data_IF_225553788874
#
_entry.id   IF_225553788874
#
_cell.length_a   1.000
_cell.length_b   1.000
_cell.length_c   1.000
_cell.angle_alpha   90.00
_cell.angle_beta   90.00
_cell.angle_gamma   90.00
#
_symmetry.space_group_name_H-M   'P 1'
#
loop_
_entity.id
_entity.type
_entity.pdbx_description
1 polymer ?
#
# COMPACT_ATOMS: atom_id res chain seq x y z
N UNK A 1 12.55 11.90 15.87
CA UNK A 1 13.18 10.89 16.36
C UNK A 1 13.24 10.01 14.97
N UNK A 2 14.77 9.60 14.68
CA UNK A 2 14.66 8.88 13.29
C UNK A 2 14.91 7.30 13.80
N UNK A 3 13.57 6.39 13.97
CA UNK A 3 13.40 5.53 14.63
C UNK A 3 13.84 4.67 13.02
N UNK A 4 14.96 3.94 13.29
CA UNK A 4 15.49 3.23 12.42
C UNK A 4 14.45 1.99 11.46
N UNK A 5 13.68 1.62 10.36
CA UNK A 5 13.14 0.32 10.14
C UNK A 5 13.84 -0.31 10.32
N UNK A 6 13.55 -1.55 11.57
CA UNK A 6 14.24 -3.11 11.48
C UNK A 6 13.20 -4.21 11.23
N UNK A 7 13.09 -4.80 9.67
CA UNK A 7 12.33 -5.96 9.47
C UNK A 7 12.89 -7.08 10.05
N UNK A 8 12.19 -8.25 10.46
CA UNK A 8 12.28 -9.15 10.92
C UNK A 8 11.11 -10.25 9.65
N UNK A 9 11.84 -11.47 9.66
CA UNK A 9 10.91 -12.60 9.28
C UNK A 9 9.71 -12.50 10.46
N UNK A 10 8.83 -12.66 9.75
CA UNK A 10 7.19 -12.88 10.11
C UNK A 10 6.67 -11.64 9.59
N UNK A 11 7.40 -10.44 9.77
CA UNK A 11 6.88 -9.08 9.22
C UNK A 11 5.87 -9.33 7.99
N UNK A 12 4.50 -8.69 8.43
CA UNK A 12 3.84 -8.15 7.57
C UNK A 12 4.21 -6.99 6.66
N UNK A 13 4.36 -6.87 5.17
CA UNK A 13 4.33 -5.78 4.17
C UNK A 13 2.73 -6.13 3.50
N UNK A 14 2.50 -4.86 3.44
CA UNK A 14 1.17 -4.52 2.85
C UNK A 14 1.26 -3.46 1.77
N UNK A 15 0.95 -4.37 0.35
CA UNK A 15 1.05 -3.68 -0.84
C UNK A 15 -0.28 -2.94 -1.40
N UNK A 16 0.08 -1.51 -1.80
CA UNK A 16 -1.39 -0.70 -2.00
C UNK A 16 -1.07 0.26 -3.33
N UNK A 17 -2.26 0.78 -3.81
CA UNK A 17 -2.20 1.81 -5.21
C UNK A 17 -3.03 2.82 -4.72
N UNK A 18 -2.12 3.69 -4.39
CA UNK A 18 -2.70 4.94 -4.05
C UNK A 18 -3.58 5.92 -4.97
N UNK A 19 -2.18 5.50 -6.07
CA UNK A 19 -2.69 6.75 -7.65
C UNK A 19 -3.74 5.38 -8.23
N UNK A 20 -2.69 5.74 -10.00
CA UNK A 20 -3.57 4.61 -10.55
C UNK A 20 -3.66 3.00 -9.84
N UNK A 21 -5.02 2.52 -10.10
CA UNK A 21 -4.58 1.15 -9.80
C UNK A 21 -3.68 0.42 -10.86
N UNK A 22 -3.15 -1.19 -10.37
CA UNK A 22 -2.28 -1.62 -11.98
C UNK A 22 -2.80 -2.55 -12.27
N UNK A 23 -2.82 -2.17 -13.71
CA UNK A 23 -3.84 -3.22 -14.64
C UNK A 23 -3.39 -4.25 -14.58
N UNK A 24 -4.25 -5.18 -15.43
CA UNK A 24 -4.75 -6.75 -14.90
C UNK A 24 -3.50 -7.02 -15.64
N UNK A 25 -2.64 -7.00 -16.68
CA UNK A 25 -1.65 -7.55 -17.61
C UNK A 25 -0.31 -7.52 -16.55
N UNK A 26 -0.18 -6.48 -15.60
CA UNK A 26 0.50 -6.31 -14.83
C UNK A 26 0.54 -7.27 -13.56
N UNK A 27 0.11 -8.20 -13.32
CA UNK A 27 -0.39 -8.93 -12.17
C UNK A 27 0.35 -10.29 -12.10
N UNK A 28 1.24 -10.44 -12.91
CA UNK A 28 2.32 -11.09 -12.98
C UNK A 28 3.19 -10.54 -12.43
N UNK A 29 3.50 -9.32 -12.43
CA UNK A 29 4.67 -8.61 -11.41
C UNK A 29 4.36 -8.81 -10.12
N UNK A 30 2.99 -8.37 -9.41
CA UNK A 30 2.46 -8.27 -8.62
C UNK A 30 2.79 -9.79 -8.13
N UNK A 31 2.54 -10.30 -9.16
CA UNK A 31 2.44 -11.98 -7.37
C UNK A 31 4.08 -12.41 -7.65
N UNK A 32 5.01 -11.93 -8.95
CA UNK A 32 6.91 -11.91 -8.61
C UNK A 32 6.76 -11.55 -7.50
N UNK A 33 6.90 -10.17 -7.00
CA UNK A 33 7.01 -9.43 -5.26
C UNK A 33 6.68 -9.81 -4.63
N UNK A 34 5.53 -10.25 -4.59
CA UNK A 34 4.60 -11.37 -3.58
C UNK A 34 5.13 -12.48 -2.98
N UNK A 35 5.92 -13.60 -4.38
CA UNK A 35 6.55 -14.53 -3.88
C UNK A 35 8.56 -14.50 -3.57
N UNK A 36 8.38 -13.05 -3.91
CA UNK A 36 9.81 -12.83 -3.55
C UNK A 36 9.99 -12.19 -2.05
N UNK A 37 8.93 -11.21 -1.31
CA UNK A 37 9.16 -10.83 -0.18
C UNK A 37 7.99 -12.27 0.73
N UNK A 38 7.62 -13.33 0.46
CA UNK A 38 7.15 -14.49 0.88
C UNK A 38 8.68 -14.88 1.09
N UNK A 39 9.28 -15.57 -0.08
CA UNK A 39 10.68 -15.94 0.05
C UNK A 39 11.52 -15.34 0.99
N UNK A 40 11.91 -14.02 1.39
CA UNK A 40 12.67 -13.25 2.19
C UNK A 40 11.85 -13.73 3.69
N UNK A 41 10.91 -14.40 3.71
CA UNK A 41 10.22 -14.69 4.86
C UNK A 41 9.14 -13.52 6.15
N UNK A 42 8.92 -12.57 4.64
CA UNK A 42 7.72 -11.43 5.00
C UNK A 42 6.71 -11.82 4.48
N UNK A 43 5.34 -11.95 5.76
CA UNK A 43 4.10 -12.00 5.03
C UNK A 43 3.33 -10.81 4.32
N UNK A 44 2.80 -11.31 3.31
CA UNK A 44 2.32 -9.94 2.15
C UNK A 44 0.88 -9.94 2.39
N UNK A 45 0.16 -8.90 2.58
CA UNK A 45 -0.83 -8.44 2.43
C UNK A 45 -1.07 -7.01 1.10
N UNK A 46 -2.30 -7.84 0.30
CA UNK A 46 -2.87 -6.35 -1.05
C UNK A 46 -3.95 -6.12 -0.63
N UNK A 47 -4.05 -5.10 -0.98
CA UNK A 47 -5.25 -4.07 -1.01
C UNK A 47 -6.04 -4.42 -2.10
N UNK A 48 -7.82 -4.25 -2.07
CA UNK A 48 -8.83 -5.00 -2.23
C UNK A 48 -8.85 -3.96 -4.11
N UNK A 49 -8.41 -2.86 -3.43
CA UNK A 49 -8.38 -1.72 -4.32
C UNK A 49 -6.98 -1.74 -5.71
N UNK A 50 -5.91 -2.44 -5.49
CA UNK A 50 -4.52 -2.96 -6.40
C UNK A 50 -5.13 -2.58 -7.42
N UNK A 51 -6.34 -3.25 -8.32
CA UNK A 51 -6.56 -3.49 -9.52
C UNK A 51 -8.16 -2.97 -9.82
N UNK A 52 -8.76 -1.60 -9.10
CA UNK A 52 -9.85 -1.13 -9.62
C UNK A 52 -9.24 -0.26 -11.01
N UNK A 53 -11.42 -0.63 -11.62
CA UNK A 53 -11.05 -0.26 -13.00
C UNK A 53 -11.21 1.25 -13.25
N UNK A 54 -11.68 1.83 -12.37
CA UNK A 54 -12.59 3.13 -12.80
C UNK A 54 -11.88 4.42 -11.44
N UNK A 55 -10.32 4.27 -11.45
CA UNK A 55 -9.77 5.22 -9.95
C UNK A 55 -10.24 6.80 -9.84
N UNK A 56 -11.26 7.42 -11.17
CA UNK A 56 -11.69 9.08 -10.94
C UNK A 56 -12.72 8.87 -10.45
N UNK A 57 -13.68 7.75 -10.21
CA UNK A 57 -14.51 7.60 -8.94
C UNK A 57 -13.95 7.78 -7.76
N UNK A 58 -15.06 8.97 -6.76
CA UNK A 58 -14.97 9.11 -5.33
C UNK A 58 -15.05 7.64 -4.35
N UNK A 59 -16.00 6.98 -5.13
CA UNK A 59 -15.57 5.49 -4.02
C UNK A 59 -14.76 4.38 -3.83
N UNK A 60 -14.24 4.82 -5.30
CA UNK A 60 -12.65 4.10 -5.25
C UNK A 60 -11.82 4.91 -4.44
N UNK A 61 -11.69 6.10 -4.79
CA UNK A 61 -10.62 7.02 -3.90
C UNK A 61 -10.92 7.38 -2.55
N UNK A 62 -12.03 7.20 -1.53
CA UNK A 62 -12.62 6.74 -0.82
C UNK A 62 -12.00 5.16 -0.33
N UNK A 63 -12.58 4.26 -0.61
CA UNK A 63 -12.00 2.51 -0.68
C UNK A 63 -10.63 2.59 -0.43
N UNK A 64 -9.85 3.13 -1.39
CA UNK A 64 -8.43 3.09 -1.62
C UNK A 64 -7.68 4.19 -0.01
N UNK A 65 -8.59 5.02 0.18
CA UNK A 65 -8.02 5.80 1.36
C UNK A 65 -8.51 4.67 3.06
N UNK A 66 -9.35 4.19 2.53
CA UNK A 66 -9.67 3.46 4.04
C UNK A 66 -8.85 1.91 4.12
N UNK A 67 -8.51 1.46 2.77
CA UNK A 67 -7.67 0.05 2.80
C UNK A 67 -6.09 0.55 3.22
N UNK A 68 -5.81 2.13 2.64
CA UNK A 68 -4.25 2.21 3.10
C UNK A 68 -4.65 2.83 4.92
N UNK A 69 -5.94 3.50 5.39
CA UNK A 69 -5.63 3.30 6.81
C UNK A 69 -5.77 2.61 7.39
N UNK A 70 -6.30 1.04 6.90
CA UNK A 70 -6.72 0.28 7.68
C UNK A 70 -5.55 -0.45 8.10
N UNK A 71 -4.32 -0.56 6.57
CA UNK A 71 -2.67 -0.60 7.33
C UNK A 71 -2.08 -0.01 8.00
N UNK A 72 -2.50 1.20 7.75
CA UNK A 72 -1.58 2.09 8.93
C UNK A 72 -2.12 2.09 10.72
N UNK A 73 -3.33 0.93 10.61
CA UNK A 73 -4.01 0.86 11.80
C UNK A 73 -3.65 -0.38 12.59
N UNK A 74 -3.52 -1.46 11.12
CA UNK A 74 -2.67 -2.62 11.85
C UNK A 74 -1.39 -2.88 12.50
N UNK A 75 -1.16 -3.17 13.32
CA UNK A 75 -0.10 -2.80 14.37
C UNK A 75 1.00 -4.66 13.88
N UNK A 76 0.30 -4.96 12.74
CA UNK A 76 1.11 -6.51 12.45
C UNK A 76 1.95 -5.91 10.66
N UNK A 77 1.49 -5.06 10.38
CA UNK A 77 1.84 -4.19 9.29
C UNK A 77 2.83 -2.95 9.54
N UNK A 78 3.74 -3.65 9.36
CA UNK A 78 5.45 -3.40 9.32
C UNK A 78 6.13 -2.16 8.47
N UNK A 79 5.54 -2.32 7.03
CA UNK A 79 5.42 -1.38 5.81
C UNK A 79 4.39 -1.75 5.14
N UNK A 80 4.60 -0.52 4.75
CA UNK A 80 3.22 -0.06 3.31
C UNK A 80 3.87 -0.02 2.53
N UNK A 81 3.87 -0.50 1.07
CA UNK A 81 4.43 -0.10 -0.21
C UNK A 81 2.89 0.40 -1.60
N UNK A 82 3.27 1.75 -1.63
CA UNK A 82 2.53 1.74 -2.72
C UNK A 82 3.28 1.51 -4.04
N UNK A 83 3.11 0.39 -4.77
CA UNK A 83 3.23 0.04 -5.82
C UNK A 83 2.80 1.05 -6.87
N UNK A 84 2.13 1.46 -7.16
CA UNK A 84 1.55 2.11 -7.94
C UNK A 84 1.88 3.62 -8.41
N UNK A 85 2.03 3.94 -9.67
CA UNK A 85 2.75 5.32 -10.23
C UNK A 85 1.09 6.18 -10.52
N UNK A 86 1.50 7.44 -10.95
CA UNK A 86 0.82 8.32 -11.72
C UNK A 86 0.53 9.24 -10.57
N UNK A 87 -0.87 10.19 -11.10
CA UNK A 87 -1.08 11.70 -10.44
C UNK A 87 -2.42 11.72 -9.67
N UNK A 88 -3.09 10.76 -9.76
CA UNK A 88 -4.23 10.36 -8.88
C UNK A 88 -4.44 10.89 -7.40
N UNK A 89 -2.96 10.39 -6.56
CA UNK A 89 -3.03 9.98 -4.90
C UNK A 89 -3.48 11.20 -4.41
N UNK A 90 -3.55 12.28 -4.87
CA UNK A 90 -4.19 13.89 -4.15
C UNK A 90 -5.69 13.48 -4.07
N UNK A 91 -6.23 12.41 -4.67
CA UNK A 91 -7.40 12.20 -4.49
C UNK A 91 -8.17 11.52 -2.92
N UNK A 92 -7.26 10.80 -2.58
CA UNK A 92 -6.68 10.64 -1.23
C UNK A 92 -6.92 11.15 -0.02
N UNK A 93 -6.37 12.32 -0.10
CA UNK A 93 -6.14 13.49 1.02
C UNK A 93 -6.99 13.83 1.45
N UNK A 94 -8.71 14.20 0.86
CA UNK A 94 -9.84 14.61 1.63
C UNK A 94 -10.46 13.43 2.32
N UNK A 95 -9.77 11.75 2.09
CA UNK A 95 -10.43 11.09 2.84
C UNK A 95 -9.65 10.39 3.92
N UNK A 96 -7.94 11.04 4.49
CA UNK A 96 -7.05 10.61 4.98
C UNK A 96 -6.99 11.32 6.09
N UNK A 97 -7.71 10.81 7.38
CA UNK A 97 -6.95 11.31 8.62
C UNK A 97 -5.34 11.35 8.65
N UNK A 98 -5.13 12.08 8.97
CA UNK A 98 -3.37 12.17 9.05
C UNK A 98 -2.96 12.29 10.47
N UNK A 99 -3.36 12.12 11.66
CA UNK A 99 -3.45 11.81 13.00
C UNK A 99 -2.70 10.92 13.22
N UNK A 100 -3.72 9.26 11.94
CA UNK A 100 -3.54 7.65 12.37
C UNK A 100 -1.90 7.74 11.57
N UNK A 101 -1.74 8.27 10.62
CA UNK A 101 -0.08 8.40 9.31
C UNK A 101 1.22 8.81 10.20
N UNK A 102 0.89 10.13 10.92
CA UNK A 102 2.10 10.45 11.93
C UNK A 102 2.89 9.47 13.01
N UNK A 103 2.08 8.23 13.21
CA UNK A 103 2.73 7.44 13.88
C UNK A 103 3.77 6.13 13.03
N UNK A 104 3.54 6.07 11.86
CA UNK A 104 4.02 4.97 10.75
C UNK A 104 4.72 5.63 10.32
N UNK A 105 5.65 4.34 9.83
CA UNK A 105 6.40 4.56 8.35
C UNK A 105 6.31 4.18 7.14
N UNK A 106 5.89 4.73 5.98
CA UNK A 106 5.80 4.35 4.91
C UNK A 106 7.18 4.20 4.30
N UNK A 107 7.49 3.60 3.47
CA UNK A 107 8.53 3.29 2.04
C UNK A 107 7.96 3.25 0.95
N UNK A 108 7.90 4.00 -0.04
CA UNK A 108 7.90 4.41 -1.94
C UNK A 108 8.24 4.10 -2.06
N UNK A 109 8.22 3.06 -3.14
CA UNK A 109 9.09 2.43 -4.21
C UNK A 109 8.68 3.29 -5.61
N UNK A 110 8.63 4.23 -5.89
CA UNK A 110 8.85 4.65 -7.06
C UNK A 110 10.43 4.92 -7.52
N UNK A 111 10.78 4.97 -8.90
CA UNK A 111 11.55 5.37 -9.92
C UNK A 111 10.81 6.32 -10.26
#
# INVERSE_FOLDING_TARGET
>A
MNKKLKFKKGDTIALTACSNSISIDKLYIVNRLKEILNELGFKVEIAKTLYSKDDILNKVQKEKALELINFFKDKNVKAIFDISGGDLANGLLEYIDFNIIKHHFTINLTS
#
